data_IF_484211072017
#
_entry.id   IF_484211072017
#
_cell.length_a   1.000
_cell.length_b   1.000
_cell.length_c   1.000
_cell.angle_alpha   90.00
_cell.angle_beta   90.00
_cell.angle_gamma   90.00
#
_symmetry.space_group_name_H-M   'P 1'
#
loop_
_entity.id
_entity.type
_entity.pdbx_description
1 polymer ?
#
# COMPACT_ATOMS: atom_id res chain seq x y z
N UNK A 1 -2.59 -2.14 29.31
CA UNK A 1 -2.17 -1.05 28.19
C UNK A 1 -1.28 -1.48 26.82
N UNK A 2 -2.22 -2.69 26.29
CA UNK A 2 -1.86 -3.08 25.18
C UNK A 2 -1.90 -2.94 23.49
N UNK A 3 -3.89 -2.42 24.22
CA UNK A 3 -4.53 -2.46 22.69
C UNK A 3 -4.43 -0.90 22.54
N UNK A 4 -4.50 0.20 23.31
CA UNK A 4 -4.54 1.23 22.87
C UNK A 4 -3.32 1.95 22.07
N UNK A 5 -2.15 1.12 21.92
CA UNK A 5 -0.95 1.71 20.86
C UNK A 5 -1.58 1.42 19.58
N UNK A 6 -1.94 0.39 19.41
CA UNK A 6 -2.57 -0.07 17.73
C UNK A 6 -3.23 0.54 17.53
N UNK A 7 -4.50 1.04 18.13
CA UNK A 7 -5.53 1.93 18.26
C UNK A 7 -4.97 3.55 17.68
N UNK A 8 -3.87 3.59 18.16
CA UNK A 8 -2.85 5.06 18.01
C UNK A 8 -2.33 4.68 16.69
N UNK A 9 -1.36 4.01 16.22
CA UNK A 9 -1.10 3.64 14.89
C UNK A 9 -2.11 3.95 13.88
N UNK A 10 -3.24 2.84 14.14
CA UNK A 10 -4.54 3.08 13.51
C UNK A 10 -5.27 4.41 13.60
N UNK A 11 -5.29 5.50 14.11
CA UNK A 11 -5.46 6.96 14.26
C UNK A 11 -4.55 7.73 13.27
N UNK A 12 -3.53 7.54 13.04
CA UNK A 12 -2.19 8.18 12.60
C UNK A 12 -2.36 7.30 10.93
N UNK A 13 -2.80 6.59 10.89
CA UNK A 13 -2.89 5.90 9.40
C UNK A 13 -4.52 6.42 8.85
N UNK A 14 -5.77 6.49 9.64
CA UNK A 14 -7.05 6.61 9.36
C UNK A 14 -7.03 8.18 8.94
N UNK A 15 -5.86 8.97 9.01
CA UNK A 15 -6.10 10.90 8.53
C UNK A 15 -5.73 10.36 6.74
N UNK A 16 -4.39 9.19 6.52
CA UNK A 16 -3.72 9.65 5.24
C UNK A 16 -3.36 8.37 4.70
N UNK A 17 -3.10 7.76 3.68
CA UNK A 17 -4.08 8.29 2.70
C UNK A 17 -4.36 6.78 1.46
N UNK A 18 -5.60 6.29 1.14
CA UNK A 18 -6.10 6.11 0.07
C UNK A 18 -6.18 7.05 -0.66
N UNK A 19 -5.06 6.94 -1.59
CA UNK A 19 -4.73 8.26 -2.76
C UNK A 19 -5.59 8.71 -3.45
N UNK A 20 -6.30 9.07 -2.88
CA UNK A 20 -7.98 9.76 -3.60
C UNK A 20 -6.83 11.37 -3.84
N UNK A 21 -6.59 11.39 -5.50
CA UNK A 21 -6.14 12.37 -5.96
C UNK A 21 -7.69 13.50 -5.91
N UNK A 22 -7.97 14.16 -4.88
CA UNK A 22 -8.99 15.11 -4.65
C UNK A 22 -8.20 15.66 -6.14
N UNK A 23 -9.09 16.34 -7.36
CA UNK A 23 -8.90 16.89 -8.27
C UNK A 23 -10.03 18.18 -7.55
N UNK A 24 -9.05 18.96 -7.26
CA UNK A 24 -9.39 20.87 -6.76
C UNK A 24 -9.80 21.26 -7.91
N UNK A 25 -10.28 21.12 -8.76
CA UNK A 25 -10.83 21.75 -9.86
C UNK A 25 -12.44 21.87 -10.35
N UNK A 26 -13.28 23.11 -9.82
CA UNK A 26 -14.47 22.70 -9.94
C UNK A 26 -14.22 23.33 -11.77
N UNK A 27 -15.48 22.13 -11.90
CA UNK A 27 -16.00 21.88 -13.52
C UNK A 27 -15.79 21.41 -14.81
N UNK A 28 -15.11 19.60 -14.06
CA UNK A 28 -14.89 18.74 -14.75
C UNK A 28 -15.51 17.08 -14.47
N UNK A 29 -16.88 17.42 -15.79
CA UNK A 29 -18.35 16.15 -15.85
C UNK A 29 -17.06 14.63 -15.40
N UNK A 30 -16.02 14.46 -15.41
CA UNK A 30 -15.23 12.79 -15.69
C UNK A 30 -15.20 12.82 -14.25
N UNK A 31 -15.99 11.69 -13.98
CA UNK A 31 -15.96 11.26 -12.52
C UNK A 31 -14.57 9.87 -12.45
N UNK A 32 -13.26 10.84 -12.37
CA UNK A 32 -12.33 9.84 -12.14
C UNK A 32 -12.14 9.29 -10.96
N UNK A 33 -13.43 7.94 -10.80
CA UNK A 33 -13.96 6.73 -9.85
C UNK A 33 -12.92 5.57 -9.93
N UNK A 34 -11.88 5.96 -8.94
CA UNK A 34 -10.57 4.64 -8.96
C UNK A 34 -9.48 4.86 -7.96
N UNK A 35 -9.34 3.60 -6.97
CA UNK A 35 -8.44 3.94 -6.35
C UNK A 35 -6.68 3.76 -7.25
N UNK A 36 -6.45 4.41 -6.88
CA UNK A 36 -5.13 4.07 -8.35
C UNK A 36 -3.53 3.60 -7.39
N UNK A 37 -3.44 3.06 -6.30
CA UNK A 37 -2.51 2.42 -5.68
C UNK A 37 -3.27 2.30 -4.62
N UNK A 38 -2.73 1.20 -3.21
CA UNK A 38 -3.18 0.34 -2.29
C UNK A 38 -1.68 0.31 -1.55
N UNK A 39 -1.68 1.19 -0.35
CA UNK A 39 -0.44 0.64 0.34
C UNK A 39 -0.77 0.01 1.54
N UNK A 40 -0.18 -1.44 1.42
CA UNK A 40 -0.48 -2.35 2.36
C UNK A 40 0.45 -2.53 3.40
N UNK A 41 0.79 -2.71 5.03
CA UNK A 41 1.65 -2.01 5.52
C UNK A 41 1.77 -3.73 6.66
N UNK A 42 3.32 -4.57 6.58
CA UNK A 42 3.11 -5.65 7.72
C UNK A 42 4.06 -5.28 8.27
N UNK A 43 3.88 -6.04 9.55
CA UNK A 43 4.75 -5.85 10.96
C UNK A 43 5.25 -7.31 10.72
N UNK A 44 6.72 -6.81 10.04
CA UNK A 44 7.34 -7.77 9.86
C UNK A 44 8.09 -8.83 10.85
N UNK A 45 7.82 -8.59 11.88
CA UNK A 45 8.14 -9.28 13.24
C UNK A 45 6.81 -10.08 13.48
N UNK A 46 6.18 -10.19 12.81
CA UNK A 46 5.12 -10.77 13.22
C UNK A 46 4.83 -11.80 12.46
N UNK A 47 5.59 -13.03 12.39
CA UNK A 47 5.27 -14.36 11.54
C UNK A 47 4.12 -15.09 11.94
N UNK A 48 3.12 -15.07 12.93
CA UNK A 48 2.36 -15.79 13.14
C UNK A 48 1.00 -14.93 12.58
N UNK A 49 1.00 -13.88 12.12
CA UNK A 49 -0.63 -13.19 11.92
C UNK A 49 -0.52 -12.68 10.11
N UNK A 50 0.91 -13.41 9.12
CA UNK A 50 1.40 -13.09 8.45
C UNK A 50 0.08 -13.75 7.28
N UNK A 51 -0.45 -15.13 7.54
CA UNK A 51 -1.20 -15.45 7.00
C UNK A 51 -2.22 -15.08 6.89
N UNK A 52 -3.03 -14.15 8.15
CA UNK A 52 -3.91 -13.69 8.03
C UNK A 52 -3.71 -12.54 7.41
N UNK A 53 -2.81 -11.39 7.33
CA UNK A 53 -2.80 -10.31 6.35
C UNK A 53 -2.39 -10.99 5.39
N UNK A 54 -2.09 -12.29 4.37
CA UNK A 54 -2.17 -12.57 3.29
C UNK A 54 -3.65 -12.42 2.74
N UNK A 55 -4.49 -13.39 3.67
CA UNK A 55 -5.88 -13.86 2.99
C UNK A 55 -7.06 -12.28 3.19
N UNK A 56 -6.72 -11.41 3.73
CA UNK A 56 -7.20 -9.86 3.83
C UNK A 56 -6.58 -9.26 2.73
N UNK A 57 -5.09 -9.38 2.15
CA UNK A 57 -5.01 -8.16 1.05
C UNK A 57 -5.51 -9.18 -0.20
N UNK A 58 -5.30 -10.64 -0.28
CA UNK A 58 -5.90 -11.04 -1.28
C UNK A 58 -7.77 -10.99 -1.27
N UNK A 59 -8.40 -11.02 -0.45
CA UNK A 59 -9.61 -10.62 -0.42
C UNK A 59 -9.98 -9.08 -1.04
N UNK A 60 -8.88 -7.66 -0.80
CA UNK A 60 -9.11 -6.37 -0.97
C UNK A 60 -8.36 -6.83 -2.54
N UNK A 61 -7.37 -6.94 -3.13
CA UNK A 61 -6.37 -6.68 -4.59
C UNK A 61 -8.08 -7.51 -5.48
N UNK A 62 -8.61 -8.27 -5.24
CA UNK A 62 -9.03 -8.84 -5.99
C UNK A 62 -10.46 -8.10 -6.12
N UNK A 63 -10.86 -7.37 -5.21
CA UNK A 63 -12.12 -6.33 -5.60
C UNK A 63 -11.96 -5.71 -6.72
N UNK A 64 -13.53 -5.87 -8.17
CA UNK A 64 -13.28 -5.18 -8.96
C UNK A 64 -12.79 -3.95 -8.98
N UNK A 65 -13.29 -3.36 -8.16
CA UNK A 65 -12.47 -1.81 -7.54
C UNK A 65 -10.96 -1.65 -7.98
N UNK A 66 -10.51 -2.53 -7.33
CA UNK A 66 -9.19 -2.66 -6.94
C UNK A 66 -8.35 -2.89 -7.87
N UNK A 67 -8.88 -3.44 -9.74
CA UNK A 67 -8.56 -4.20 -10.92
C UNK A 67 -7.25 -3.36 -11.39
N UNK A 68 -6.87 -2.07 -11.79
CA UNK A 68 -6.20 -1.02 -11.95
C UNK A 68 -5.54 -0.42 -10.95
N UNK A 69 -5.37 -1.11 -9.48
CA UNK A 69 -4.95 -0.43 -8.32
C UNK A 69 -3.54 -0.76 -8.16
N UNK A 70 -2.33 0.14 -8.21
CA UNK A 70 -0.67 -0.08 -7.73
C UNK A 70 -0.94 -0.95 -6.45
N UNK A 71 -0.03 -1.52 -5.76
CA UNK A 71 0.19 -1.93 -4.76
C UNK A 71 1.55 -2.58 -3.75
N UNK A 72 1.57 -1.16 -2.95
CA UNK A 72 2.94 -0.93 -2.18
C UNK A 72 2.56 -1.61 -1.18
N UNK A 73 3.61 -2.61 -0.52
CA UNK A 73 4.09 -3.48 0.57
C UNK A 73 4.87 -3.14 1.19
N UNK A 74 4.98 -2.09 2.45
CA UNK A 74 5.71 -2.05 3.44
C UNK A 74 6.20 -3.07 4.39
N UNK A 75 7.33 -3.68 4.17
CA UNK A 75 8.00 -4.90 5.53
C UNK A 75 8.09 -4.15 6.39
N UNK A 76 7.36 -3.09 6.86
CA UNK A 76 7.80 -2.44 8.21
C UNK A 76 8.48 -3.29 9.29
N UNK A 77 8.75 -2.75 10.55
CA UNK A 77 9.75 -2.82 11.93
C UNK A 77 10.89 -3.42 11.32
N UNK A 78 11.59 -3.30 9.98
CA UNK A 78 13.17 -3.88 9.79
C UNK A 78 14.21 -3.46 10.99
N UNK A 79 13.89 -2.62 11.90
CA UNK A 79 14.84 -2.86 13.45
C UNK A 79 14.76 -3.98 13.83
N UNK A 80 13.92 -4.68 13.91
CA UNK A 80 13.87 -5.59 14.92
C UNK A 80 14.54 -6.58 14.40
N UNK A 81 15.49 -7.65 15.24
CA UNK A 81 16.13 -8.53 15.09
C UNK A 81 14.82 -9.67 14.72
N UNK A 82 15.24 -10.08 13.60
CA UNK A 82 14.53 -11.81 13.11
C UNK A 82 13.09 -11.07 12.43
N UNK A 83 12.83 -10.00 12.05
CA UNK A 83 11.92 -9.67 11.24
C UNK A 83 11.88 -10.30 9.81
N UNK A 84 10.95 -10.69 9.13
CA UNK A 84 11.06 -10.69 7.21
C UNK A 84 11.47 -9.75 6.73
N UNK A 85 12.18 -9.96 5.94
CA UNK A 85 13.15 -9.83 5.11
C UNK A 85 11.79 -9.25 4.00
N UNK A 86 11.95 -8.42 2.77
CA UNK A 86 10.66 -8.09 1.36
C UNK A 86 10.93 -9.28 1.20
N UNK A 87 11.77 -10.22 0.71
CA UNK A 87 11.93 -11.34 0.04
C UNK A 87 10.78 -12.73 0.91
N UNK A 88 10.59 -12.58 1.92
CA UNK A 88 9.88 -13.66 2.78
C UNK A 88 8.61 -13.01 2.95
N UNK A 89 8.63 -11.60 2.87
CA UNK A 89 7.61 -10.94 2.91
C UNK A 89 6.53 -11.49 1.48
N UNK A 90 7.49 -11.15 0.50
CA UNK A 90 6.58 -11.45 -0.72
C UNK A 90 6.29 -12.85 -0.83
N UNK A 91 7.24 -13.86 -0.56
CA UNK A 91 6.90 -14.90 -0.41
C UNK A 91 5.55 -15.77 0.27
N UNK A 92 5.58 -14.94 1.49
CA UNK A 92 4.31 -15.38 2.72
C UNK A 92 3.19 -14.89 2.21
N UNK A 93 3.27 -13.65 1.43
CA UNK A 93 2.25 -13.09 1.02
C UNK A 93 1.49 -13.54 -0.45
N UNK A 94 2.21 -14.41 -0.88
CA UNK A 94 2.08 -14.74 -2.16
C UNK A 94 1.81 -13.91 -3.89
N UNK A 95 2.75 -12.90 -3.67
CA UNK A 95 2.57 -12.23 -4.20
C UNK A 95 3.04 -12.46 -5.90
N UNK A 96 3.40 -13.32 -6.20
CA UNK A 96 4.44 -13.75 -7.70
C UNK A 96 2.29 -14.21 -7.73
N UNK A 97 1.86 -14.84 -7.21
CA UNK A 97 0.43 -14.97 -7.87
C UNK A 97 -0.08 -13.79 -8.57
N UNK A 98 0.18 -12.95 -8.04
CA UNK A 98 -0.65 -11.89 -8.98
C UNK A 98 -0.28 -11.33 -9.98
N UNK A 99 -0.42 -11.91 -10.92
CA UNK A 99 0.31 -12.06 -11.89
C UNK A 99 -0.06 -10.28 -13.35
N UNK A 100 -1.70 -10.09 -12.60
CA UNK A 100 -1.88 -9.24 -13.36
C UNK A 100 -2.37 -7.75 -12.83
N UNK A 101 -1.08 -7.82 -11.92
CA UNK A 101 -0.88 -6.79 -10.53
C UNK A 101 0.75 -5.99 -10.37
N UNK A 102 1.15 -5.03 -10.71
CA UNK A 102 2.02 -4.34 -10.02
C UNK A 102 2.26 -3.91 -8.86
N UNK A 103 3.25 -4.50 -8.64
CA UNK A 103 3.70 -4.06 -6.72
C UNK A 103 4.72 -4.31 -6.62
N UNK A 104 4.93 -3.26 -5.50
CA UNK A 104 6.23 -3.87 -4.97
C UNK A 104 6.51 -3.77 -3.32
N UNK A 105 7.41 -4.62 -2.64
CA UNK A 105 7.87 -4.73 -1.37
C UNK A 105 8.99 -3.72 -0.76
N UNK A 106 9.09 -2.72 -0.12
CA UNK A 106 9.74 -2.11 0.72
C UNK A 106 10.36 -2.59 1.73
N UNK A 107 11.19 -2.69 2.16
CA UNK A 107 11.85 -2.99 4.03
C UNK A 107 11.55 -1.63 4.04
N UNK A 108 11.06 -1.38 5.50
CA UNK A 108 10.64 0.04 5.97
C UNK A 108 10.73 -0.37 7.62
N UNK A 109 11.31 1.12 7.98
CA UNK A 109 11.16 1.02 9.81
C UNK A 109 10.67 2.64 9.85
N UNK A 110 9.09 2.57 10.24
CA UNK A 110 7.90 3.86 10.58
C UNK A 110 8.63 4.75 11.72
N UNK A 111 9.31 4.20 12.57
CA UNK A 111 9.76 4.78 13.85
C UNK A 111 11.36 5.42 13.43
N UNK A 112 11.88 5.46 12.21
CA UNK A 112 13.16 6.12 11.67
C UNK A 112 12.66 6.38 10.48
N UNK A 113 11.73 6.27 9.56
CA UNK A 113 11.02 6.98 8.63
C UNK A 113 11.71 6.23 7.35
N UNK A 114 12.96 5.04 7.78
CA UNK A 114 13.65 4.38 6.36
C UNK A 114 12.37 3.53 5.47
N UNK A 115 12.80 3.83 4.22
CA UNK A 115 12.02 2.85 2.98
C UNK A 115 10.90 3.42 2.83
N UNK A 116 10.01 4.78 3.73
CA UNK A 116 8.85 5.70 3.49
C UNK A 116 9.01 6.56 2.05
N UNK A 117 10.04 7.05 1.73
CA UNK A 117 10.22 8.16 0.89
C UNK A 117 10.49 7.00 -0.63
N UNK A 118 11.15 6.13 -0.23
CA UNK A 118 11.40 5.45 -1.77
C UNK A 118 10.36 4.55 -2.22
N UNK A 119 9.55 4.21 -1.24
CA UNK A 119 8.10 3.18 -1.44
C UNK A 119 6.93 4.86 -1.98
N UNK A 120 7.12 5.46 -1.35
CA UNK A 120 6.23 6.84 -1.77
C UNK A 120 6.43 7.15 -3.30
N UNK A 121 7.62 7.33 -3.67
CA UNK A 121 8.05 8.11 -4.67
C UNK A 121 7.97 6.71 -5.88
N UNK A 122 8.23 5.30 -5.37
CA UNK A 122 7.65 4.51 -6.54
C UNK A 122 6.65 4.64 -7.07
N UNK A 123 5.28 4.40 -6.05
CA UNK A 123 3.94 5.13 -5.90
C UNK A 123 3.53 5.96 -7.03
N UNK A 124 4.07 7.03 -6.35
CA UNK A 124 4.34 8.50 -7.30
C UNK A 124 4.67 8.15 -8.71
N UNK A 125 5.77 7.68 -9.40
CA UNK A 125 6.29 7.28 -10.24
C UNK A 125 5.14 6.65 -11.31
N UNK A 126 4.55 5.31 -10.65
CA UNK A 126 3.97 4.14 -11.53
C UNK A 126 2.40 4.62 -11.56
N UNK A 127 1.83 5.31 -11.22
CA UNK A 127 0.14 6.02 -11.41
C UNK A 127 0.34 6.52 -12.34
N UNK A 128 -0.41 6.08 -13.12
CA UNK A 128 -1.09 6.93 -14.63
C UNK A 128 -1.62 7.88 -14.26
N UNK A 129 -1.13 9.55 -15.12
CA UNK A 129 -1.65 10.42 -14.91
C UNK A 129 -2.89 10.03 -16.24
N UNK A 130 -4.03 10.38 -15.82
CA UNK A 130 -4.86 10.54 -17.05
C UNK A 130 -4.31 11.11 -18.38
N UNK A 131 -4.85 10.59 -19.71
CA UNK A 131 -4.35 11.08 -20.69
C UNK A 131 -5.05 12.63 -20.65
N UNK A 132 -3.99 13.24 -21.44
CA UNK A 132 -4.02 14.67 -21.87
C UNK A 132 -5.07 14.98 -22.71
N UNK A 133 -6.29 15.60 -22.40
CA UNK A 133 -7.30 15.88 -23.10
C UNK A 133 -6.87 17.17 -23.61
N UNK A 134 -6.55 16.93 -24.79
CA UNK A 134 -6.12 18.35 -25.53
C UNK A 134 -7.17 19.17 -25.95
N UNK A 135 -7.35 20.15 -24.94
CA UNK A 135 -8.52 21.22 -25.47
C UNK A 135 -8.33 21.69 -26.75
N UNK A 136 -9.11 21.27 -27.75
CA UNK A 136 -9.50 21.55 -28.95
C UNK A 136 -10.34 22.83 -28.66
#
# INVERSE_FOLDING_TARGET
MSKLLLIKMLNLMYGMLVARTKSDRYGDTTLVTGTQGLIFVIDSSDRARIEEARQELHRIINDREMRECLLLVFANKQDIAGAMNPQEVTDSLKLASLTDKIWFVVPSCATTGEGLLEGLAWLSNNVKSPPNVQKR
#
